data_IF_775185391047
#
_entry.id   IF_775185391047
#
_cell.length_a   1.000
_cell.length_b   1.000
_cell.length_c   1.000
_cell.angle_alpha   90.00
_cell.angle_beta   90.00
_cell.angle_gamma   90.00
#
_symmetry.space_group_name_H-M   'P 1'
#
loop_
_entity.id
_entity.type
_entity.pdbx_description
1 polymer ?
#
# COMPACT_ATOMS: atom_id res chain seq x y z
N UNK A 1 -5.04 -1.20 -16.75
CA UNK A 1 -4.25 -1.37 -17.80
C UNK A 1 -2.79 -1.84 -17.67
N UNK A 2 -1.60 -1.66 -18.54
CA UNK A 2 -0.76 -1.76 -18.34
C UNK A 2 0.51 -0.61 -18.99
N UNK A 3 1.71 -0.61 -18.23
CA UNK A 3 2.55 0.75 -18.70
C UNK A 3 3.88 0.31 -19.20
N UNK A 4 4.62 0.88 -19.38
CA UNK A 4 5.78 0.95 -19.99
C UNK A 4 6.72 0.44 -19.49
N UNK A 5 6.71 0.37 -18.04
CA UNK A 5 7.74 -0.38 -17.52
C UNK A 5 6.93 -2.84 -17.35
N UNK A 6 5.59 -2.51 -17.55
CA UNK A 6 4.87 -3.68 -17.51
C UNK A 6 4.40 -3.78 -16.18
N UNK A 7 3.93 -2.96 -15.30
CA UNK A 7 3.22 -2.94 -14.45
C UNK A 7 1.58 -2.68 -14.65
N UNK A 8 0.90 -3.01 -13.69
CA UNK A 8 -0.47 -2.98 -13.99
C UNK A 8 -0.92 -1.11 -13.78
N UNK A 9 -1.82 -0.92 -13.97
CA UNK A 9 -2.24 0.37 -13.63
C UNK A 9 -3.94 0.42 -13.31
N UNK A 10 -4.08 0.05 -11.62
CA UNK A 10 -5.60 0.06 -11.11
C UNK A 10 -5.86 1.65 -11.42
N UNK A 11 -6.85 1.91 -12.66
CA UNK A 11 -7.12 3.32 -12.75
C UNK A 11 -8.10 3.72 -11.49
N UNK A 12 -8.77 2.74 -11.20
CA UNK A 12 -9.92 3.19 -10.01
C UNK A 12 -8.98 3.81 -8.77
N UNK A 13 -8.27 2.72 -8.31
CA UNK A 13 -7.51 3.27 -7.24
C UNK A 13 -6.38 4.42 -7.40
N UNK A 14 -5.63 4.29 -8.22
CA UNK A 14 -5.03 5.68 -8.89
C UNK A 14 -6.19 6.92 -8.72
N UNK A 15 -7.06 6.69 -8.94
CA UNK A 15 -8.03 8.26 -9.28
C UNK A 15 -8.20 8.28 -7.97
N UNK A 16 -8.88 7.30 -7.04
CA UNK A 16 -9.14 7.55 -5.78
C UNK A 16 -8.27 8.03 -5.07
N UNK A 17 -7.06 7.41 -4.44
CA UNK A 17 -6.03 7.65 -3.83
C UNK A 17 -5.41 8.90 -4.25
N UNK A 18 -5.47 9.79 -5.43
CA UNK A 18 -5.09 10.61 -6.26
C UNK A 18 -6.44 11.91 -5.47
N UNK A 19 -7.28 12.31 -5.42
CA UNK A 19 -8.61 12.88 -4.74
C UNK A 19 -8.41 12.67 -3.52
N UNK A 20 -8.16 11.53 -2.51
CA UNK A 20 -7.86 11.36 -1.72
C UNK A 20 -6.98 12.29 -0.91
N UNK A 21 -5.70 13.01 -1.59
CA UNK A 21 -4.67 13.70 -1.35
C UNK A 21 -4.59 14.80 -1.49
N UNK A 22 -5.90 15.22 -2.86
CA UNK A 22 -6.41 16.61 -3.16
C UNK A 22 -6.95 16.99 -2.07
N UNK A 23 -8.24 16.18 -2.01
CA UNK A 23 -9.49 16.67 -0.94
C UNK A 23 -8.73 16.99 0.84
N UNK A 24 -7.99 16.05 1.13
CA UNK A 24 -7.91 16.25 2.60
C UNK A 24 -9.39 15.78 3.30
N UNK A 25 -10.18 15.26 3.15
CA UNK A 25 -11.27 15.47 3.90
C UNK A 25 -11.41 13.91 5.04
N UNK A 26 -11.46 13.99 6.27
CA UNK A 26 -11.90 13.15 7.27
C UNK A 26 -10.70 11.83 7.55
N UNK A 27 -10.12 11.87 6.52
CA UNK A 27 -9.17 10.79 6.50
C UNK A 27 -7.61 11.33 6.40
N UNK A 28 -6.60 10.71 7.51
CA UNK A 28 -5.41 11.44 6.89
C UNK A 28 -5.24 11.27 5.72
N UNK A 29 -4.26 12.09 4.56
CA UNK A 29 -3.87 11.97 3.32
C UNK A 29 -3.28 10.42 3.07
N UNK A 30 -2.25 10.03 3.88
CA UNK A 30 -2.01 8.80 3.31
C UNK A 30 -2.81 7.53 3.21
N UNK A 31 -3.74 7.87 4.16
CA UNK A 31 -4.85 6.44 4.79
C UNK A 31 -5.28 6.47 3.52
N UNK A 32 -5.53 7.15 2.34
CA UNK A 32 -6.69 6.73 1.10
C UNK A 32 -5.37 6.34 0.47
N UNK A 33 -3.99 6.00 0.54
CA UNK A 33 -3.35 5.23 -0.86
C UNK A 33 -2.65 3.96 0.16
N UNK A 34 -1.28 4.35 0.22
CA UNK A 34 -0.56 3.22 1.10
C UNK A 34 -0.72 2.86 2.13
N UNK A 35 -0.93 3.86 3.00
CA UNK A 35 -1.13 3.23 4.59
C UNK A 35 -2.50 2.90 4.90
N UNK A 36 -3.91 2.88 4.29
CA UNK A 36 -4.53 2.42 3.48
C UNK A 36 -4.54 0.44 3.67
N UNK A 37 -3.57 0.27 2.19
CA UNK A 37 -3.53 -0.65 1.78
C UNK A 37 -3.17 -1.22 2.95
N UNK A 38 -2.07 -0.89 3.73
CA UNK A 38 -0.55 -2.12 4.29
C UNK A 38 -1.63 -1.66 5.87
N UNK A 39 -2.25 -1.02 6.44
CA UNK A 39 -3.36 -1.32 7.44
C UNK A 39 -4.11 -2.50 7.26
N UNK A 40 -4.83 -2.30 6.35
CA UNK A 40 -5.46 -4.04 5.46
C UNK A 40 -4.59 -5.34 5.30
N UNK A 41 -3.48 -5.01 4.82
CA UNK A 41 -2.31 -6.09 4.64
C UNK A 41 -2.16 -6.16 6.33
N UNK A 42 -1.81 -6.00 7.11
CA UNK A 42 -1.94 -5.87 8.33
C UNK A 42 -2.95 -6.87 9.37
N UNK A 43 -3.90 -6.67 8.72
CA UNK A 43 -5.51 -7.55 9.24
C UNK A 43 -5.22 -8.63 8.66
N UNK A 44 -4.88 -9.01 7.63
CA UNK A 44 -4.30 -10.57 6.74
C UNK A 44 -3.27 -10.61 7.67
N UNK A 45 -2.45 -10.07 7.49
CA UNK A 45 -1.06 -11.11 8.31
C UNK A 45 -1.43 -11.20 9.51
N UNK A 46 -1.99 -10.65 10.60
CA UNK A 46 -2.81 -11.07 11.50
C UNK A 46 -3.83 -12.65 11.57
N UNK A 47 -4.51 -12.86 10.56
CA UNK A 47 -5.32 -13.42 10.47
C UNK A 47 -4.02 -14.69 10.14
N UNK A 48 -3.10 -15.15 9.38
CA UNK A 48 -2.32 -15.93 8.85
C UNK A 48 -1.51 -16.10 9.97
N UNK A 49 -1.18 -15.49 11.07
CA UNK A 49 -0.47 -15.86 12.23
C UNK A 49 -1.35 -16.49 13.37
N UNK A 50 -2.89 -16.10 13.15
CA UNK A 50 -3.34 -16.61 14.13
C UNK A 50 -4.14 -18.24 13.57
N UNK A 51 -4.15 -18.39 12.42
CA UNK A 51 -4.46 -19.53 11.70
C UNK A 51 -3.15 -20.44 12.04
N UNK A 52 -2.21 -20.02 11.69
CA UNK A 52 -0.66 -20.69 11.61
C UNK A 52 0.03 -20.38 12.90
N UNK A 53 -0.14 -21.03 13.75
CA UNK A 53 0.89 -21.02 15.13
C UNK A 53 2.28 -21.10 14.70
N UNK A 54 2.85 -20.42 15.16
CA UNK A 54 4.70 -20.80 14.39
C UNK A 54 5.26 -20.14 14.00
N UNK A 55 4.32 -20.12 12.08
CA UNK A 55 4.34 -18.94 11.16
C UNK A 55 5.54 -18.10 11.68
N UNK A 56 6.36 -17.72 10.73
CA UNK A 56 7.28 -17.14 10.52
C UNK A 56 6.82 -15.51 10.18
N UNK A 57 6.69 -14.48 10.78
CA UNK A 57 5.59 -12.91 10.87
C UNK A 57 6.77 -12.58 9.37
N UNK A 58 7.90 -12.22 10.17
CA UNK A 58 8.33 -11.39 8.87
C UNK A 58 8.28 -11.84 7.42
N UNK A 59 8.43 -13.57 7.24
CA UNK A 59 8.38 -14.09 5.92
C UNK A 59 6.67 -14.16 5.26
N UNK A 60 6.03 -14.31 6.42
CA UNK A 60 4.66 -13.85 6.10
C UNK A 60 4.40 -12.07 5.71
N UNK A 61 4.80 -11.35 6.40
CA UNK A 61 4.59 -9.95 5.86
C UNK A 61 5.51 -9.72 4.66
N UNK A 62 6.53 -10.07 4.15
CA UNK A 62 7.18 -10.31 2.96
C UNK A 62 6.48 -11.18 1.72
N UNK A 63 5.72 -12.17 2.15
CA UNK A 63 4.77 -12.52 1.54
C UNK A 63 3.26 -11.20 1.10
N UNK A 64 2.91 -10.66 1.63
CA UNK A 64 1.53 -10.02 1.72
C UNK A 64 1.57 -8.70 1.82
N UNK A 65 3.17 -7.70 1.53
CA UNK A 65 3.34 -6.92 1.33
C UNK A 65 4.38 -6.61 0.07
N UNK A 66 3.57 -5.73 -0.89
CA UNK A 66 4.34 -5.63 -2.36
C UNK A 66 4.62 -6.52 -3.49
N UNK A 67 3.53 -7.88 -2.92
CA UNK A 67 3.69 -9.18 -3.78
C UNK A 67 2.65 -8.89 -4.80
N UNK A 68 2.86 -9.16 -6.15
CA UNK A 68 1.69 -9.45 -7.39
C UNK A 68 1.20 -10.74 -6.96
N UNK A 69 0.12 -11.29 -8.10
CA UNK A 69 -1.14 -12.03 -7.34
C UNK A 69 -0.38 -12.96 -7.87
N UNK A 70 0.58 -13.62 -7.64
CA UNK A 70 1.55 -15.13 -7.43
C UNK A 70 1.71 -15.15 -6.22
N UNK A 71 1.40 -13.90 -5.03
CA UNK A 71 1.95 -14.36 -3.63
C UNK A 71 1.50 -15.42 -3.05
N UNK A 72 0.58 -15.83 -2.87
CA UNK A 72 -0.02 -17.39 -2.39
C UNK A 72 0.97 -18.58 -3.04
N UNK A 73 2.34 -18.34 -3.70
CA UNK A 73 3.50 -19.02 -3.88
C UNK A 73 4.73 -19.02 -3.32
N UNK A 74 4.47 -17.42 -2.73
CA UNK A 74 6.09 -17.10 -1.86
C UNK A 74 6.15 -18.03 -0.55
N UNK A 75 7.32 -18.59 -0.50
CA UNK A 75 8.03 -19.46 0.23
C UNK A 75 7.55 -19.23 1.72
N UNK A 76 7.08 -17.82 2.47
CA UNK A 76 6.56 -17.47 3.62
C UNK A 76 5.32 -17.89 4.17
N UNK A 77 4.48 -17.93 3.21
CA UNK A 77 2.96 -18.61 3.13
C UNK A 77 2.52 -19.30 2.66
N UNK A 78 3.24 -20.47 1.30
CA UNK A 78 2.59 -21.02 0.65
C UNK A 78 2.22 -22.81 0.86
N UNK A 79 2.46 -23.02 1.99
CA UNK A 79 2.14 -23.84 3.02
C UNK A 79 1.69 -23.63 4.36
N UNK A 80 0.65 -22.21 4.37
CA UNK A 80 -0.17 -22.03 5.36
C UNK A 80 -1.02 -22.07 5.14
N UNK A 81 -2.41 -22.01 6.18
CA UNK A 81 -4.02 -21.76 5.63
C UNK A 81 -4.12 -20.21 5.41
N UNK A 82 -4.27 -20.23 4.64
CA UNK A 82 -4.71 -18.93 4.00
C UNK A 82 -6.29 -18.96 3.03
N UNK A 83 -6.97 -19.87 3.78
CA UNK A 83 -8.62 -19.81 3.85
C UNK A 83 -8.94 -21.15 4.67
N UNK A 84 -9.94 -20.90 5.61
CA UNK A 84 -10.54 -21.39 6.33
C UNK A 84 -12.27 -20.69 6.84
N UNK A 85 -13.67 -21.98 7.22
CA UNK A 85 -14.87 -21.67 7.54
C UNK A 85 -14.25 -20.66 8.44
N UNK A 86 -15.08 -19.69 8.82
CA UNK A 86 -15.13 -18.61 10.55
C UNK A 86 -16.61 -18.66 10.50
N UNK A 87 -17.37 -18.97 11.56
CA UNK A 87 -18.91 -18.63 11.80
C UNK A 87 -19.94 -18.68 10.86
N UNK A 88 -19.20 -19.88 10.39
CA UNK A 88 -20.04 -20.16 8.88
C UNK A 88 -19.73 -19.29 7.68
N UNK A 89 -19.10 -18.80 7.52
CA UNK A 89 -18.82 -17.60 6.51
C UNK A 89 -16.99 -18.02 5.67
N UNK A 90 -16.85 -18.59 4.87
CA UNK A 90 -15.22 -18.68 4.24
C UNK A 90 -14.94 -17.51 3.94
N UNK A 91 -13.95 -17.04 4.96
CA UNK A 91 -13.08 -16.18 4.55
C UNK A 91 -11.39 -16.62 3.81
N UNK A 92 -10.96 -15.92 3.08
CA UNK A 92 -9.77 -16.18 2.02
C UNK A 92 -9.02 -14.84 2.61
N UNK A 93 -7.40 -15.37 2.23
CA UNK A 93 -6.54 -14.09 2.80
C UNK A 93 -6.41 -13.26 1.64
N UNK A 94 -6.71 -11.95 1.73
CA UNK A 94 -6.19 -11.31 0.47
C UNK A 94 -4.72 -10.55 0.34
N UNK A 95 -4.52 -10.06 -1.30
CA UNK A 95 -3.65 -9.54 -1.36
C UNK A 95 -4.01 -8.14 -1.46
N UNK A 96 -3.94 -7.11 -0.46
CA UNK A 96 -4.61 -6.17 -0.15
C UNK A 96 -3.34 -4.52 -0.33
N UNK A 97 -2.29 -5.23 -0.20
CA UNK A 97 -1.32 -4.27 -0.41
C UNK A 97 0.02 -4.46 -1.13
N UNK A 98 -0.63 -4.89 -2.71
CA UNK A 98 -0.25 -5.50 -3.73
C UNK A 98 1.16 -4.77 -4.26
N UNK A 99 1.95 -5.22 -5.34
CA UNK A 99 2.40 -4.45 -6.07
C UNK A 99 1.85 -3.35 -7.30
N UNK A 100 0.73 -3.80 -7.76
CA UNK A 100 -0.21 -2.91 -8.14
C UNK A 100 -0.54 -1.57 -7.98
N UNK A 101 -1.22 -1.80 -6.59
CA UNK A 101 -1.81 -0.95 -5.67
C UNK A 101 -0.73 -0.09 -5.16
N UNK A 102 0.50 -0.42 -5.12
CA UNK A 102 2.03 0.42 -4.47
C UNK A 102 2.27 1.25 -5.47
N UNK A 103 2.49 0.79 -6.84
CA UNK A 103 2.78 1.39 -8.25
C UNK A 103 1.85 2.61 -8.14
N UNK A 104 0.02 2.16 -8.23
CA UNK A 104 -0.85 3.36 -8.35
C UNK A 104 -0.40 4.67 -6.89
N UNK A 105 -0.39 4.49 -5.84
CA UNK A 105 -0.17 4.92 -4.73
C UNK A 105 0.90 5.85 -4.93
N UNK A 106 2.01 5.47 -5.72
CA UNK A 106 3.67 6.93 -5.50
C UNK A 106 3.04 7.01 -7.02
N UNK A 107 2.38 6.48 -7.94
CA UNK A 107 1.44 7.48 -8.85
C UNK A 107 0.49 8.75 -8.39
N UNK A 108 -0.15 8.14 -7.44
CA UNK A 108 -1.25 9.09 -7.02
C UNK A 108 -0.20 10.12 -6.31
N UNK A 109 0.49 10.01 -5.42
CA UNK A 109 1.27 10.99 -4.71
C UNK A 109 1.89 11.90 -6.13
N UNK A 110 2.73 11.39 -7.09
CA UNK A 110 2.95 12.17 -8.00
C UNK A 110 1.73 13.00 -8.63
N UNK A 111 0.84 12.95 -9.46
CA UNK A 111 -0.10 13.54 -10.07
C UNK A 111 -0.89 14.55 -8.82
N UNK A 112 -1.07 13.94 -7.40
CA UNK A 112 -1.33 14.82 -6.47
C UNK A 112 -0.44 16.50 -6.43
N UNK A 113 1.31 16.10 -5.98
CA UNK A 113 1.88 17.40 -6.02
C UNK A 113 1.90 17.80 -7.29
N UNK A 114 1.10 17.16 -8.42
CA UNK A 114 1.35 18.28 -9.95
C UNK A 114 0.35 19.11 -10.12
N UNK A 115 -0.99 18.43 -9.61
CA UNK A 115 -2.25 19.25 -9.51
C UNK A 115 -2.17 20.38 -7.95
N UNK A 116 -1.49 20.17 -7.12
CA UNK A 116 -1.13 21.56 -5.92
C UNK A 116 -0.56 22.14 -6.69
N UNK A 117 0.16 21.95 -8.03
CA UNK A 117 1.54 23.13 -8.47
C UNK A 117 0.73 23.62 -9.56
N UNK A 118 0.02 23.16 -10.07
CA UNK A 118 -1.11 23.20 -11.74
C UNK A 118 -1.69 24.75 -11.16
N UNK A 119 -1.65 25.49 -12.04
CA UNK A 119 -2.61 27.12 -11.96
C UNK A 119 -3.86 26.40 -13.00
N UNK A 120 -4.95 25.97 -12.40
CA UNK A 120 -6.51 25.96 -13.23
C UNK A 120 -6.25 26.29 -14.21
N UNK A 121 -7.63 25.79 -15.11
CA UNK A 121 -7.55 26.33 -16.32
C UNK A 121 -7.52 25.37 -17.70
N UNK A 122 -7.07 24.12 -17.34
CA UNK A 122 -6.13 23.21 -18.70
C UNK A 122 -7.16 22.23 -18.56
N UNK A 123 -8.19 22.27 -19.26
CA UNK A 123 -9.60 20.76 -19.33
C UNK A 123 -8.41 19.43 -19.92
N UNK A 124 -7.29 19.45 -20.36
CA UNK A 124 -6.50 18.45 -21.12
C UNK A 124 -5.78 18.01 -19.69
N UNK A 125 -5.47 18.87 -18.63
CA UNK A 125 -3.96 18.43 -17.79
C UNK A 125 -4.32 17.57 -17.33
N UNK A 126 -5.18 16.62 -17.23
CA UNK A 126 -4.77 15.01 -16.52
C UNK A 126 -4.79 14.03 -17.14
N UNK A 127 -4.85 14.10 -18.68
CA UNK A 127 -4.64 13.47 -19.85
C UNK A 127 -3.51 13.90 -20.48
N UNK A 128 -3.21 14.89 -20.08
CA UNK A 128 -1.89 15.56 -20.32
C UNK A 128 -0.40 14.77 -19.84
N UNK A 129 -1.14 14.79 -18.17
CA UNK A 129 0.46 14.67 -17.17
C UNK A 129 0.49 12.53 -17.30
N UNK A 130 -1.32 12.05 -17.43
CA UNK A 130 -0.58 11.01 -17.56
C UNK A 130 -0.35 10.50 -18.75
N UNK A 131 -0.46 10.96 -19.86
CA UNK A 131 0.38 10.71 -20.78
C UNK A 131 2.13 11.18 -20.71
N UNK A 132 2.40 11.66 -20.18
CA UNK A 132 3.91 12.58 -19.94
C UNK A 132 4.40 11.32 -19.03
N UNK A 133 3.85 11.16 -17.76
CA UNK A 133 4.22 10.55 -16.64
C UNK A 133 4.12 8.72 -16.98
N UNK A 134 3.14 8.43 -17.76
CA UNK A 134 3.30 6.86 -18.35
C UNK A 134 4.33 6.28 -19.23
N UNK A 135 4.70 7.77 -20.55
CA UNK A 135 5.84 7.62 -21.22
C UNK A 135 7.75 7.81 -20.43
N UNK A 136 7.65 8.24 -19.58
CA UNK A 136 8.83 8.34 -18.70
C UNK A 136 8.96 7.76 -17.67
N UNK A 137 10.14 6.60 -18.58
CA UNK A 137 10.66 5.51 -17.50
C UNK A 137 11.32 5.89 -16.58
N UNK A 138 11.82 7.02 -16.08
CA UNK A 138 12.31 7.60 -15.31
C UNK A 138 11.80 8.11 -14.05
N UNK A 139 10.63 8.95 -14.20
CA UNK A 139 9.35 8.95 -13.35
C UNK A 139 8.97 7.61 -13.03
N UNK A 140 8.50 6.59 -13.74
CA UNK A 140 8.49 4.86 -13.37
C UNK A 140 9.11 4.74 -12.42
N UNK A 141 10.06 4.46 -12.64
CA UNK A 141 11.42 3.57 -11.97
C UNK A 141 11.13 4.12 -10.20
N UNK A 142 10.85 5.88 -10.46
CA UNK A 142 10.86 6.71 -8.96
C UNK A 142 9.64 5.73 -8.08
N UNK A 143 8.48 5.45 -8.58
CA UNK A 143 7.09 5.64 -7.75
C UNK A 143 7.33 5.05 -6.57
N UNK A 144 7.69 3.62 -6.29
CA UNK A 144 7.87 3.03 -5.31
C UNK A 144 8.79 4.20 -4.14
N UNK A 145 9.90 4.69 -4.45
CA UNK A 145 10.66 5.52 -3.56
C UNK A 145 9.96 6.82 -3.48
N UNK A 146 8.95 7.03 -4.06
CA UNK A 146 7.87 8.60 -3.87
C UNK A 146 7.22 8.23 -2.74
N UNK A 147 6.41 7.21 -2.35
CA UNK A 147 5.65 6.39 -0.70
C UNK A 147 6.82 6.61 0.27
N UNK A 148 7.82 6.19 0.67
CA UNK A 148 9.37 6.60 1.66
C UNK A 148 9.46 8.66 1.24
N UNK A 149 9.85 8.91 0.35
CA UNK A 149 9.60 10.62 0.03
C UNK A 149 8.57 11.05 0.39
N UNK A 150 7.58 11.16 0.67
CA UNK A 150 6.24 11.73 1.16
C UNK A 150 5.95 11.74 2.26
N UNK A 151 6.70 10.68 3.45
CA UNK A 151 6.71 10.78 4.53
C UNK A 151 8.00 11.32 5.04
N UNK A 152 9.48 12.20 4.22
CA UNK A 152 10.30 12.20 4.74
C UNK A 152 11.75 11.55 4.69
N UNK A 153 11.33 10.25 4.31
CA UNK A 153 12.40 9.24 4.30
C UNK A 153 13.31 8.85 3.31
N UNK A 154 14.58 9.12 3.35
CA UNK A 154 15.29 9.11 2.55
C UNK A 154 15.86 7.50 2.47
N UNK A 155 15.97 6.51 3.65
CA UNK A 155 16.82 5.64 3.81
C UNK A 155 15.57 4.60 4.57
N UNK A 156 15.82 3.17 3.68
CA UNK A 156 14.93 2.21 4.30
C UNK A 156 14.85 1.86 5.65
N UNK A 157 15.86 2.17 6.83
CA UNK A 157 15.26 2.54 8.56
C UNK A 157 14.65 3.73 8.34
N UNK A 158 14.92 5.11 7.83
CA UNK A 158 14.19 5.89 7.95
C UNK A 158 12.41 5.67 7.79
N UNK A 159 12.23 5.24 6.69
CA UNK A 159 10.86 4.82 6.34
C UNK A 159 9.88 3.66 6.38
N UNK A 160 11.36 2.87 6.88
CA UNK A 160 9.69 1.82 8.43
C UNK A 160 9.50 2.62 9.24
N UNK A 161 10.45 3.71 9.86
CA UNK A 161 9.59 4.00 11.46
C UNK A 161 8.86 5.36 11.12
N UNK A 162 9.01 5.61 9.44
CA UNK A 162 8.30 6.95 9.59
C UNK A 162 6.48 6.07 8.61
N UNK A 163 6.76 5.15 8.56
CA UNK A 163 5.55 4.27 7.97
C UNK A 163 4.70 4.10 9.34
N UNK A 164 5.30 3.63 9.99
CA UNK A 164 5.30 3.03 11.71
C UNK A 164 4.34 4.51 12.33
N UNK A 165 5.39 5.54 12.55
CA UNK A 165 4.29 6.49 12.88
C UNK A 165 2.96 6.91 12.25
N UNK A 166 3.01 7.29 10.61
CA UNK A 166 1.58 7.20 10.11
C UNK A 166 0.61 6.23 10.37
N UNK A 167 1.06 4.88 10.79
CA UNK A 167 0.26 3.73 11.72
C UNK A 167 0.05 4.34 12.76
N UNK A 168 0.77 4.70 13.63
CA UNK A 168 0.55 5.05 15.06
C UNK A 168 -0.36 6.27 15.72
N UNK A 169 0.10 7.12 15.27
CA UNK A 169 -0.54 8.63 15.07
C UNK A 169 -1.91 8.72 14.54
N UNK A 170 -2.74 8.53 15.88
CA UNK A 170 -3.91 8.70 15.54
C UNK A 170 -5.16 7.28 14.72
N UNK A 171 -4.35 6.53 14.48
CA UNK A 171 -4.94 5.76 13.43
C UNK A 171 -5.81 4.19 13.80
N UNK A 172 -5.60 4.27 15.62
CA UNK A 172 -6.64 3.28 16.11
C UNK A 172 -8.19 3.32 14.95
N UNK A 173 -8.16 4.41 15.31
CA UNK A 173 -9.91 4.58 14.60
C UNK A 173 -9.97 3.80 13.45
N UNK A 174 -8.97 3.57 12.37
CA UNK A 174 -9.20 3.54 11.06
C UNK A 174 -8.77 2.14 11.15
N UNK A 175 -7.92 1.53 11.42
CA UNK A 175 -7.36 0.21 11.89
C UNK A 175 -8.46 -0.34 12.01
N UNK A 176 -9.28 0.08 13.16
CA UNK A 176 -10.55 -0.64 13.75
C UNK A 176 -11.63 -0.41 12.51
N UNK A 177 -11.58 0.77 11.91
CA UNK A 177 -12.83 0.76 11.00
C UNK A 177 -12.30 -0.42 9.68
N UNK A 178 -11.08 -0.24 9.47
CA UNK A 178 -10.97 -1.45 8.14
C UNK A 178 -11.09 -2.99 8.91
N UNK A 179 -9.62 -3.14 9.88
CA UNK A 179 -9.77 -4.40 10.45
C UNK A 179 -11.12 -5.22 11.64
N UNK A 180 -11.54 -3.69 11.82
CA UNK A 180 -12.81 -4.62 12.64
C UNK A 180 -12.08 -4.56 14.50
N UNK A 181 -10.63 -4.52 14.55
CA UNK A 181 -10.29 -4.18 15.75
C UNK A 181 -8.93 -3.80 15.54
N UNK A 182 -8.62 -3.35 16.67
CA UNK A 182 -6.94 -2.92 16.62
C UNK A 182 -5.88 -3.93 16.51
N UNK A 183 -5.16 -4.13 15.47
CA UNK A 183 -3.91 -4.86 15.18
C UNK A 183 -3.07 -4.34 16.38
N UNK A 184 -2.04 -5.43 16.82
CA UNK A 184 -0.89 -5.75 17.67
C UNK A 184 0.45 -4.96 17.06
N UNK A 185 0.88 -4.01 17.93
CA UNK A 185 2.43 -3.50 17.68
C UNK A 185 3.55 -3.82 16.90
N UNK A 186 3.53 -5.24 16.90
CA UNK A 186 4.20 -6.67 16.60
C UNK A 186 4.12 -6.53 15.07
N UNK A 187 2.79 -6.50 14.38
CA UNK A 187 2.17 -6.91 12.88
C UNK A 187 2.50 -5.82 12.02
N UNK A 188 2.28 -4.60 12.89
CA UNK A 188 2.28 -3.16 12.43
C UNK A 188 3.67 -2.86 12.37
N UNK A 189 5.00 -3.15 13.05
CA UNK A 189 6.00 -2.89 13.00
C UNK A 189 6.22 -3.35 11.85
N UNK A 190 6.32 -5.29 12.10
CA UNK A 190 7.11 -6.20 10.97
C UNK A 190 6.51 -5.90 9.25
N UNK A 191 5.32 -5.09 9.22
CA UNK A 191 4.49 -4.77 8.16
C UNK A 191 5.35 -3.37 7.66
N UNK A 192 5.80 -1.98 8.37
CA UNK A 192 5.98 -1.65 8.32
C UNK A 192 7.69 -1.86 7.30
N UNK A 193 8.12 -2.27 8.43
CA UNK A 193 9.87 -3.12 7.66
C UNK A 193 9.79 -4.18 6.42
N UNK A 194 8.38 -4.46 6.64
CA UNK A 194 8.36 -5.45 4.95
C UNK A 194 8.20 -4.13 4.00
N UNK A 195 7.52 -3.34 3.92
CA UNK A 195 6.72 -2.27 3.07
C UNK A 195 8.52 -1.13 3.05
N UNK A 196 9.03 -1.53 3.71
CA UNK A 196 10.20 -0.46 3.83
C UNK A 196 11.48 -1.38 2.60
N UNK A 197 11.57 -2.50 3.01
CA UNK A 197 12.21 -3.92 2.11
C UNK A 197 11.84 -3.80 0.99
N UNK A 198 10.66 -3.60 0.72
CA UNK A 198 10.15 -3.90 -0.72
C UNK A 198 10.44 -2.72 -1.72
N UNK A 199 10.64 -1.02 -1.02
CA UNK A 199 10.23 0.18 -1.47
C UNK A 199 11.90 -0.04 -2.01
N UNK A 200 12.73 -0.43 -0.92
CA UNK A 200 14.64 -0.27 -1.10
C UNK A 200 15.03 -1.49 -1.36
#
# INVERSE_FOLDING_TARGET
MTDASGEQVDLAHMCVTTLGYLNGLLIPDVWTGWAGDLASAMGNVKTVMEWNPGADLAAVCEALVGQGDDYRSHPGIRNLVLGKEQGGVWKTIGNSCNRDDLCCDGDAIYFADKFQQSRGGDAHLLSSMMRAYYNDSSLLSDRFKRIARSVGAATRSEAAKAFYANEDWGAGAMQLLLNHELIENKYVSAACQALANFIY
#
